data_IF_543273234959
#
_entry.id   IF_543273234959
#
_cell.length_a   1.000
_cell.length_b   1.000
_cell.length_c   1.000
_cell.angle_alpha   90.00
_cell.angle_beta   90.00
_cell.angle_gamma   90.00
#
_symmetry.space_group_name_H-M   'P 1'
#
loop_
_entity.id
_entity.type
_entity.pdbx_description
1 polymer ?
#
# COMPACT_ATOMS: atom_id res chain seq x y z
N UNK A 1 6.63 -14.49 -5.66
CA UNK A 1 6.27 -14.34 -4.24
C UNK A 1 5.56 -12.87 -4.65
N UNK A 2 4.73 -13.11 -4.32
CA UNK A 2 3.41 -11.85 -3.77
C UNK A 2 3.92 -11.51 -2.30
N UNK A 3 4.18 -10.21 -2.12
CA UNK A 3 3.86 -9.12 -1.26
C UNK A 3 2.73 -8.13 -1.30
N UNK A 4 2.58 -7.71 -0.49
CA UNK A 4 1.45 -7.27 -0.25
C UNK A 4 2.38 -5.49 0.60
N UNK A 5 2.48 -4.62 -0.24
CA UNK A 5 3.06 -3.83 0.23
C UNK A 5 2.37 -2.53 0.80
N UNK A 6 2.48 -1.72 1.81
CA UNK A 6 1.45 -0.73 2.26
C UNK A 6 1.63 0.35 1.22
N UNK A 7 0.78 1.13 0.84
CA UNK A 7 0.19 2.15 0.12
C UNK A 7 -0.22 3.10 0.25
N UNK A 8 0.06 4.74 0.53
CA UNK A 8 -0.83 5.38 0.71
C UNK A 8 -1.96 5.84 -0.86
N UNK A 9 -2.63 6.14 0.13
CA UNK A 9 -4.60 6.65 -0.59
C UNK A 9 -4.03 8.12 -0.94
N UNK A 10 -4.13 8.59 -2.15
CA UNK A 10 -3.50 9.83 -2.63
C UNK A 10 -5.14 10.13 -3.18
N UNK A 11 -6.02 9.59 -3.70
CA UNK A 11 -7.22 9.98 -4.31
C UNK A 11 -7.95 8.79 -4.00
N UNK A 12 -9.19 9.31 -4.42
CA UNK A 12 -10.41 8.34 -4.35
C UNK A 12 -11.44 9.02 -5.18
N UNK A 13 -11.57 7.95 -6.36
CA UNK A 13 -13.26 8.31 -7.23
C UNK A 13 -14.07 7.12 -7.43
N UNK A 14 -15.16 7.12 -7.22
CA UNK A 14 -15.33 5.43 -6.89
C UNK A 14 -15.02 4.78 -6.13
N UNK A 15 -15.36 3.62 -7.24
CA UNK A 15 -14.61 2.47 -6.33
C UNK A 15 -13.16 2.44 -6.87
N UNK A 16 -12.48 3.50 -7.25
CA UNK A 16 -11.29 3.13 -7.51
C UNK A 16 -10.11 4.10 -6.60
N UNK A 17 -9.02 4.06 -6.26
CA UNK A 17 -8.19 5.12 -5.65
C UNK A 17 -6.86 5.05 -6.78
N UNK A 18 -6.47 6.19 -6.06
CA UNK A 18 -5.04 6.56 -6.61
C UNK A 18 -4.37 6.26 -5.38
N UNK A 19 -3.29 5.32 -5.73
CA UNK A 19 -2.06 4.73 -4.68
C UNK A 19 -0.95 5.29 -4.78
N UNK A 20 0.05 5.78 -3.97
CA UNK A 20 1.39 5.72 -4.21
C UNK A 20 2.08 5.19 -3.73
N UNK A 21 3.29 4.94 -3.85
CA UNK A 21 4.34 3.89 -3.18
C UNK A 21 5.98 4.75 -3.57
N UNK A 22 6.68 5.46 -3.01
CA UNK A 22 7.80 5.82 -3.55
C UNK A 22 7.94 6.56 -5.06
N UNK A 23 7.13 7.41 -4.41
CA UNK A 23 6.97 8.40 -5.98
C UNK A 23 6.14 7.74 -7.34
N UNK A 24 6.06 6.98 -6.88
CA UNK A 24 5.32 5.99 -7.94
C UNK A 24 3.59 5.92 -7.91
N UNK A 25 2.76 6.41 -8.86
CA UNK A 25 1.12 6.21 -8.31
C UNK A 25 0.43 5.11 -9.65
N UNK A 26 -0.04 4.42 -8.95
CA UNK A 26 -1.17 3.22 -9.02
C UNK A 26 -2.63 3.15 -9.08
N UNK A 27 -2.98 2.77 -9.99
CA UNK A 27 -4.63 3.03 -9.31
C UNK A 27 -5.41 1.43 -9.16
N UNK A 28 -5.73 1.26 -8.53
CA UNK A 28 -6.51 0.07 -7.74
C UNK A 28 -8.06 -0.04 -6.91
N UNK A 29 -8.44 -0.60 -7.35
CA UNK A 29 -9.85 -0.77 -6.43
C UNK A 29 -10.25 -0.75 -5.42
N UNK A 30 -11.09 -0.25 -4.32
CA UNK A 30 -11.26 -0.28 -3.03
C UNK A 30 -12.34 -0.92 -2.42
N UNK A 31 -12.77 -1.52 -3.50
CA UNK A 31 -14.64 -2.72 -3.58
C UNK A 31 -14.64 -3.38 -2.32
N UNK A 32 -12.99 -3.74 -1.77
CA UNK A 32 -13.00 -4.66 -0.40
C UNK A 32 -12.77 -4.09 0.56
N UNK A 33 -12.13 -2.36 0.32
CA UNK A 33 -11.81 -1.42 1.44
C UNK A 33 -13.07 -0.26 1.35
N UNK A 34 -14.17 -0.42 1.39
CA UNK A 34 -15.00 0.85 1.25
C UNK A 34 -14.80 2.09 1.50
N UNK A 35 -14.41 1.98 3.58
CA UNK A 35 -14.15 2.78 4.24
C UNK A 35 -13.18 3.61 3.94
N UNK A 36 -12.33 2.94 2.85
CA UNK A 36 -10.61 4.03 3.10
C UNK A 36 -10.89 5.31 2.72
N UNK A 37 -10.20 6.14 3.11
CA UNK A 37 -10.32 7.79 2.98
C UNK A 37 -8.81 8.54 2.20
N UNK A 38 -8.57 8.96 1.57
CA UNK A 38 -7.01 9.69 1.75
C UNK A 38 -6.47 10.10 2.29
N UNK A 39 -5.43 9.58 2.12
CA UNK A 39 -4.27 9.42 3.50
C UNK A 39 -3.80 8.17 4.34
N UNK A 40 -4.70 7.44 3.99
CA UNK A 40 -4.87 6.33 4.55
C UNK A 40 -3.83 5.42 3.91
N UNK A 41 -3.32 3.79 4.68
CA UNK A 41 -2.15 2.98 3.86
C UNK A 41 -3.19 1.97 3.38
N UNK A 42 -2.83 1.52 2.48
CA UNK A 42 -3.70 0.05 2.53
C UNK A 42 -2.90 -0.80 1.76
N UNK A 43 -2.76 -1.98 1.77
CA UNK A 43 -2.27 -3.47 1.06
C UNK A 43 -2.95 -3.16 -0.23
N UNK A 44 -2.21 -3.60 -1.28
CA UNK A 44 -2.56 -3.75 -2.32
C UNK A 44 -1.80 -5.18 -2.64
N UNK A 45 -2.81 -5.64 -3.44
CA UNK A 45 -2.40 -7.22 -4.00
C UNK A 45 -3.19 -7.42 -5.29
N UNK A 46 -2.62 -7.45 -6.49
CA UNK A 46 -3.27 -8.10 -8.10
C UNK A 46 -3.92 -6.25 -8.18
N UNK A 47 -3.67 -5.36 -7.96
CA UNK A 47 -4.78 -4.40 -8.20
C UNK A 47 -5.61 -4.10 -7.29
N UNK A 48 -6.24 -5.11 -6.32
CA UNK A 48 -6.92 -4.25 -5.34
C UNK A 48 -6.72 -4.02 -3.79
N UNK A 49 -6.83 -3.04 -2.99
CA UNK A 49 -6.51 -2.82 -2.00
C UNK A 49 -7.56 -3.92 -1.24
N UNK A 50 -6.56 -4.62 -0.24
CA UNK A 50 -7.37 -5.46 0.39
C UNK A 50 -7.79 -5.19 2.03
N UNK A 51 -6.62 -4.33 2.84
CA UNK A 51 -6.45 -4.25 4.46
C UNK A 51 -6.15 -2.72 4.07
N UNK A 52 -7.55 -1.66 5.03
CA UNK A 52 -6.23 -0.69 4.90
C UNK A 52 -5.81 -0.71 6.51
N UNK A 53 -4.48 -0.14 6.85
CA UNK A 53 -3.65 0.37 7.65
C UNK A 53 -3.54 1.62 7.98
N UNK A 54 -3.19 1.54 9.63
CA UNK A 54 -2.76 2.52 10.27
C UNK A 54 -1.67 2.84 9.60
N UNK A 55 -1.00 4.55 9.70
CA UNK A 55 0.01 5.04 9.40
C UNK A 55 1.25 4.01 10.45
N UNK A 56 1.03 4.15 11.51
CA UNK A 56 1.74 3.68 12.61
C UNK A 56 2.35 1.86 12.26
N UNK A 57 1.12 1.20 12.18
CA UNK A 57 1.45 0.26 11.51
C UNK A 57 2.46 -0.24 10.15
N UNK A 58 1.61 0.96 8.70
CA UNK A 58 2.11 0.90 7.70
C UNK A 58 3.91 1.49 7.63
N UNK A 59 4.13 2.54 8.68
CA UNK A 59 5.21 2.56 8.83
C UNK A 59 6.69 1.39 8.87
N UNK A 60 5.67 0.84 10.15
CA UNK A 60 6.81 -0.59 11.11
C UNK A 60 6.51 -1.03 9.65
N UNK A 61 5.91 -1.71 9.18
CA UNK A 61 5.60 -2.68 7.64
C UNK A 61 6.45 -2.32 6.73
N UNK A 62 6.65 -1.06 6.30
CA UNK A 62 7.45 -0.20 5.45
C UNK A 62 9.21 -0.21 5.97
N UNK A 63 9.10 -0.30 7.60
CA UNK A 63 10.64 -0.46 7.75
C UNK A 63 11.21 -2.00 7.48
N UNK A 64 10.41 -2.88 8.09
CA UNK A 64 11.05 -4.45 8.09
C UNK A 64 10.86 -4.95 6.48
N UNK A 65 10.08 -3.90 5.54
CA UNK A 65 10.26 -4.66 4.07
C UNK A 65 11.92 -3.65 3.64
N UNK A 66 12.58 -2.40 3.92
CA UNK A 66 13.66 -1.82 3.73
C UNK A 66 14.47 -2.49 4.69
N UNK A 67 14.77 -3.33 5.59
CA UNK A 67 15.38 -4.24 6.12
C UNK A 67 15.61 -5.86 5.05
N UNK A 68 14.67 -6.03 5.01
CA UNK A 68 14.81 -7.13 4.14
C UNK A 68 15.36 -6.88 2.82
N UNK A 69 15.17 -5.68 2.31
CA UNK A 69 15.43 -5.18 0.66
C UNK A 69 16.94 -5.28 1.18
N UNK A 70 17.52 -4.50 2.21
CA UNK A 70 19.02 -4.08 2.37
C UNK A 70 19.71 -5.66 2.58
N UNK A 71 19.23 -6.97 3.36
CA UNK A 71 19.60 -8.22 3.28
C UNK A 71 19.92 -9.03 2.19
N UNK A 72 18.71 -8.92 1.04
CA UNK A 72 18.90 -9.34 -0.41
C UNK A 72 19.87 -8.83 -1.40
N UNK A 73 20.31 -7.23 -1.11
CA UNK A 73 21.26 -6.63 -1.53
C UNK A 73 22.33 -6.74 -1.57
N UNK A 74 22.97 -8.22 -0.33
CA UNK A 74 24.07 -8.32 0.16
C UNK A 74 24.32 -10.08 -0.47
N UNK A 75 23.40 -10.79 -0.99
CA UNK A 75 23.70 -12.13 -1.69
C UNK A 75 24.17 -11.93 -2.89
#
# INVERSE_FOLDING_TARGET
>A
MCLAVPMRVKSIQGDEAEIESEGTSYKASIRLTPEVKVGDYVLLHTGYAISIMDEEEAQETLKIFQELDAISKHE
#
